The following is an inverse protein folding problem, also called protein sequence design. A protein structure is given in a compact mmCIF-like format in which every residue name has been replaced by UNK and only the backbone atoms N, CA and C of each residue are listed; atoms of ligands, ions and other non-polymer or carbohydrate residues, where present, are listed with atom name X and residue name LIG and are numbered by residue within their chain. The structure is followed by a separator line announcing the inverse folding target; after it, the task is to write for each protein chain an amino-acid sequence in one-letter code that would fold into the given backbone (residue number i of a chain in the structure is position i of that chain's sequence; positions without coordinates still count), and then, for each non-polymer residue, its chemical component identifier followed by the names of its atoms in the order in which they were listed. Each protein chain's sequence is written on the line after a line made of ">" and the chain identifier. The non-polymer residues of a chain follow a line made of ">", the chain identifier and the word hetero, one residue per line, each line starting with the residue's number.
data_IF_871882512570
#
_entry.id   IF_871882512570
#
_cell.length_a   1.000
_cell.length_b   1.000
_cell.length_c   1.000
_cell.angle_alpha   90.00
_cell.angle_beta   90.00
_cell.angle_gamma   90.00
#
_symmetry.space_group_name_H-M   'P 1'
#
loop_
_entity.id
_entity.type
_entity.pdbx_description
1 polymer ?
#
# COMPACT_ATOMS: atom_id res chain seq x y z
N UNK A 1 4.16 -11.99 6.58
CA UNK A 1 2.75 -10.69 6.08
C UNK A 1 1.89 -10.88 7.52
N UNK A 2 2.02 -9.56 7.80
CA UNK A 2 1.07 -9.53 9.20
C UNK A 2 0.53 -8.19 8.99
N UNK A 3 -1.41 -8.56 9.01
CA UNK A 3 -2.46 -7.69 9.02
C UNK A 3 -2.79 -7.04 10.68
N UNK A 4 -2.96 -5.93 11.32
CA UNK A 4 -2.91 -5.22 11.93
C UNK A 4 -3.96 -3.71 12.04
N UNK A 5 -4.90 -3.81 12.91
CA UNK A 5 -6.10 -2.79 12.87
C UNK A 5 -5.43 -1.82 14.02
N UNK A 6 -5.22 -0.18 13.57
CA UNK A 6 -4.87 0.68 14.32
C UNK A 6 -5.49 1.33 15.25
N UNK A 7 -7.27 1.58 14.51
CA UNK A 7 -7.95 2.59 14.62
C UNK A 7 -9.40 1.90 13.91
N UNK A 8 -10.62 2.32 14.25
CA UNK A 8 -11.84 2.08 13.44
C UNK A 8 -13.08 3.34 13.86
N UNK A 9 -13.64 3.60 12.99
CA UNK A 9 -14.75 4.18 12.47
C UNK A 9 -16.25 3.71 11.55
N UNK A 10 -16.90 3.31 12.66
CA UNK A 10 -17.98 2.33 12.07
C UNK A 10 -17.08 1.15 11.56
N UNK A 11 -17.73 1.37 10.40
CA UNK A 11 -16.89 -0.36 9.33
C UNK A 11 -15.94 0.33 9.07
N UNK A 12 -14.82 1.17 8.82
CA UNK A 12 -13.50 1.72 8.31
C UNK A 12 -13.29 1.83 9.00
N UNK A 13 -12.20 1.02 8.29
CA UNK A 13 -10.48 0.73 9.35
C UNK A 13 -9.31 1.44 9.22
N UNK A 14 -8.37 1.61 9.73
CA UNK A 14 -6.84 2.29 10.06
C UNK A 14 -6.34 1.28 10.41
N UNK A 15 -5.11 0.75 9.10
CA UNK A 15 -4.45 -0.29 9.82
C UNK A 15 -3.27 -0.74 9.36
N UNK A 16 -2.26 -1.67 9.18
CA UNK A 16 -1.09 -1.84 8.37
C UNK A 16 -0.73 -3.09 8.11
N UNK A 17 -0.26 -3.29 6.87
CA UNK A 17 0.15 -4.56 6.72
C UNK A 17 1.34 -4.55 6.87
N UNK A 18 2.27 -5.47 7.99
CA UNK A 18 3.75 -5.61 7.30
C UNK A 18 4.27 -6.99 6.51
N UNK A 19 4.84 -6.50 5.19
CA UNK A 19 6.21 -7.20 4.95
C UNK A 19 7.68 -7.04 5.36
N UNK A 20 8.66 -8.23 5.00
CA UNK A 20 10.09 -7.94 5.05
C UNK A 20 10.51 -6.79 3.99
N UNK A 21 10.27 -6.15 3.06
CA UNK A 21 10.36 -5.20 2.21
C UNK A 21 9.50 -3.82 2.98
N UNK A 22 8.88 -3.11 3.85
CA UNK A 22 8.15 -2.98 4.58
C UNK A 22 6.96 -2.78 4.53
N UNK A 23 6.42 -1.50 5.30
CA UNK A 23 5.31 -1.77 5.73
C UNK A 23 4.20 -0.84 4.85
N UNK A 24 2.97 -1.50 4.62
CA UNK A 24 1.75 -0.38 3.69
C UNK A 24 0.52 -0.27 4.87
N UNK A 25 0.31 1.17 5.09
CA UNK A 25 -0.31 1.80 5.93
C UNK A 25 -1.62 1.83 4.68
N UNK A 26 -2.86 0.73 5.69
CA UNK A 26 -4.14 1.10 5.00
C UNK A 26 -5.18 1.72 5.72
N UNK A 27 -6.19 3.05 4.44
CA UNK A 27 -6.48 2.25 3.62
C UNK A 27 -5.36 2.65 2.33
N UNK A 28 -5.33 1.92 1.43
CA UNK A 28 -4.33 2.49 0.40
C UNK A 28 -4.82 1.81 -0.63
N UNK A 29 -4.12 2.74 -2.16
CA UNK A 29 -4.57 2.36 -3.43
C UNK A 29 -3.14 2.05 -4.03
N UNK A 30 -3.09 1.15 -4.24
CA UNK A 30 -1.89 0.38 -5.47
C UNK A 30 -1.98 0.89 -7.04
N UNK A 31 -0.47 1.12 -7.67
CA UNK A 31 -0.82 1.20 -8.63
C UNK A 31 -0.65 -0.16 -9.39
N UNK A 32 -0.79 -0.17 -10.96
CA UNK A 32 -0.67 -1.45 -11.63
C UNK A 32 0.23 -1.39 -12.00
N UNK A 33 0.83 -2.31 -12.41
CA UNK A 33 2.36 -2.40 -13.02
C UNK A 33 1.80 -3.91 -14.14
N UNK A 34 1.81 -3.63 -15.13
CA UNK A 34 1.61 -4.42 -16.03
C UNK A 34 2.88 -4.76 -17.60
N UNK A 35 3.42 -6.10 -17.59
CA UNK A 35 4.96 -6.18 -18.23
C UNK A 35 6.33 -5.43 -17.52
N UNK A 36 5.40 -5.42 -15.96
CA UNK A 36 7.12 -5.32 -15.53
C UNK A 36 7.54 -3.54 -15.13
N UNK A 37 6.20 -2.60 -15.38
CA UNK A 37 6.18 -1.53 -15.23
C UNK A 37 5.09 -0.75 -15.24
N UNK A 38 4.97 0.50 -14.16
CA UNK A 38 3.56 1.13 -14.36
C UNK A 38 3.70 1.94 -15.61
N UNK A 39 2.73 2.13 -16.17
CA UNK A 39 2.67 2.61 -17.87
C UNK A 39 2.67 4.18 -17.65
N UNK A 40 3.94 4.67 -18.05
CA UNK A 40 5.14 5.82 -18.34
C UNK A 40 5.43 6.87 -17.03
N UNK A 41 5.46 6.16 -16.00
CA UNK A 41 5.71 6.34 -14.67
C UNK A 41 7.22 5.56 -14.18
N UNK A 42 7.89 6.20 -13.65
CA UNK A 42 9.56 5.82 -13.30
C UNK A 42 9.15 5.35 -11.59
N UNK A 43 10.00 4.54 -11.25
CA UNK A 43 10.18 3.69 -9.82
C UNK A 43 10.01 5.20 -8.60
N UNK A 44 10.55 6.11 -8.91
CA UNK A 44 10.98 7.07 -8.45
C UNK A 44 9.56 7.82 -8.09
N UNK A 45 8.68 8.63 -9.00
CA UNK A 45 8.33 9.15 -9.70
C UNK A 45 6.65 8.46 -8.97
N UNK A 46 6.83 6.96 -8.43
CA UNK A 46 5.63 6.64 -7.55
C UNK A 46 6.05 7.02 -5.92
N UNK A 47 7.12 7.34 -5.79
CA UNK A 47 7.58 7.07 -4.54
C UNK A 47 6.96 8.36 -3.86
N UNK A 48 5.93 8.80 -2.84
CA UNK A 48 5.30 10.20 -2.92
C UNK A 48 5.87 10.19 -0.57
#
# INVERSE_FOLDING_TARGET
>A
MKFEIDNNDGFARRGRLKFERGTVETPAFMPVGTYGTVKAMTPEELQG
#
